data_IF_930592332770
#
_entry.id   IF_930592332770
#
_cell.length_a   1.000
_cell.length_b   1.000
_cell.length_c   1.000
_cell.angle_alpha   90.00
_cell.angle_beta   90.00
_cell.angle_gamma   90.00
#
_symmetry.space_group_name_H-M   'P 1'
#
loop_
_entity.id
_entity.type
_entity.pdbx_description
1 polymer ?
#
# COMPACT_ATOMS: atom_id res chain seq x y z
N UNK A 1 32.61 19.14 -29.76
CA UNK A 1 33.05 17.59 -29.00
C UNK A 1 31.79 18.05 -28.04
N UNK A 2 30.82 16.58 -27.58
CA UNK A 2 29.56 16.40 -26.95
C UNK A 2 30.25 16.48 -25.90
N UNK A 3 30.36 16.87 -24.36
CA UNK A 3 30.63 16.83 -23.04
C UNK A 3 30.46 15.32 -22.73
N UNK A 4 31.91 14.25 -22.34
CA UNK A 4 31.25 12.98 -21.94
C UNK A 4 30.57 13.05 -20.80
N UNK A 5 29.36 12.04 -20.69
CA UNK A 5 28.31 11.77 -19.69
C UNK A 5 29.70 11.72 -18.22
N UNK A 6 28.90 12.60 -17.46
CA UNK A 6 29.60 11.30 -15.64
C UNK A 6 29.72 10.14 -15.66
N UNK A 7 30.68 9.76 -15.31
CA UNK A 7 30.10 8.19 -14.87
C UNK A 7 29.54 7.84 -13.60
N UNK A 8 29.33 8.68 -12.87
CA UNK A 8 28.09 8.85 -11.48
C UNK A 8 26.98 8.57 -12.06
N UNK A 9 26.57 8.93 -13.26
CA UNK A 9 25.10 9.12 -13.56
C UNK A 9 25.02 7.53 -14.91
N UNK A 10 25.59 6.58 -15.14
CA UNK A 10 25.97 5.56 -15.52
C UNK A 10 24.58 4.52 -14.92
N UNK A 11 24.29 4.51 -14.05
CA UNK A 11 23.59 3.49 -13.38
C UNK A 11 22.50 4.01 -13.32
N UNK A 12 21.82 5.22 -13.88
CA UNK A 12 20.51 5.50 -14.25
C UNK A 12 20.11 4.96 -15.28
N UNK A 13 21.31 4.86 -16.66
CA UNK A 13 21.34 3.86 -17.75
C UNK A 13 21.11 2.82 -17.73
N UNK A 14 21.43 2.16 -16.89
CA UNK A 14 21.36 0.76 -16.62
C UNK A 14 20.01 0.05 -16.95
N UNK A 15 19.73 -1.15 -17.22
CA UNK A 15 18.14 -2.13 -17.72
C UNK A 15 17.41 -2.12 -16.64
N UNK A 16 16.03 -1.64 -16.48
CA UNK A 16 15.31 -1.99 -15.49
C UNK A 16 15.55 -3.22 -14.64
N UNK A 17 16.16 -4.81 -14.95
CA UNK A 17 16.22 -5.73 -14.51
C UNK A 17 17.31 -5.91 -13.57
N UNK A 18 18.54 -4.68 -13.57
CA UNK A 18 18.84 -4.40 -12.21
C UNK A 18 18.31 -4.38 -10.62
N UNK A 19 16.89 -3.44 -10.98
CA UNK A 19 16.50 -2.87 -9.94
C UNK A 19 15.62 -4.40 -9.75
N UNK A 20 15.34 -4.49 -7.85
CA UNK A 20 15.40 -5.54 -7.17
C UNK A 20 13.28 -5.86 -7.14
N UNK A 21 13.76 -7.07 -7.64
CA UNK A 21 12.33 -7.73 -7.71
C UNK A 21 11.51 -7.73 -9.51
N UNK A 22 12.61 -7.13 -10.15
CA UNK A 22 11.73 -6.71 -11.59
C UNK A 22 12.86 -8.13 -12.36
N UNK A 23 12.01 -8.62 -12.45
CA UNK A 23 12.34 -10.18 -13.66
C UNK A 23 11.97 -9.84 -14.84
N UNK A 24 12.06 -10.71 -15.61
CA UNK A 24 12.13 -10.71 -17.23
C UNK A 24 10.81 -10.64 -17.83
N UNK A 25 9.50 -10.90 -16.80
CA UNK A 25 7.86 -10.73 -17.15
C UNK A 25 8.19 -9.17 -16.50
N UNK A 26 8.08 -8.41 -15.43
CA UNK A 26 7.94 -7.54 -15.16
C UNK A 26 8.85 -6.28 -16.14
N UNK A 27 10.12 -6.39 -16.08
CA UNK A 27 11.00 -5.86 -17.37
C UNK A 27 10.02 -5.75 -18.58
N UNK A 28 9.56 -6.32 -19.22
CA UNK A 28 9.04 -6.38 -20.60
C UNK A 28 7.60 -5.44 -20.42
N UNK A 29 7.02 -5.76 -18.95
CA UNK A 29 6.13 -4.90 -18.59
C UNK A 29 6.17 -3.38 -18.82
N UNK A 30 7.14 -3.14 -17.68
CA UNK A 30 8.06 -1.69 -17.48
C UNK A 30 8.67 -1.31 -18.82
N UNK A 31 8.87 -1.67 -19.70
CA UNK A 31 9.02 -1.43 -21.27
C UNK A 31 8.68 -0.95 -21.67
N UNK A 32 7.16 -1.31 -22.07
CA UNK A 32 6.04 -0.94 -22.73
C UNK A 32 5.39 0.19 -22.02
N UNK A 33 5.37 0.83 -20.53
CA UNK A 33 4.45 1.30 -20.48
C UNK A 33 5.28 2.35 -19.58
N UNK A 34 6.79 2.47 -19.34
CA UNK A 34 7.06 3.34 -18.10
C UNK A 34 8.75 3.63 -19.06
N UNK A 35 9.88 2.52 -19.16
CA UNK A 35 10.78 2.49 -20.17
C UNK A 35 11.57 1.62 -19.62
N UNK A 36 13.18 1.63 -20.17
CA UNK A 36 13.97 0.38 -20.07
C UNK A 36 14.88 0.21 -19.40
N UNK A 37 15.48 1.84 -18.94
CA UNK A 37 16.31 2.48 -17.93
C UNK A 37 15.56 2.44 -16.60
N UNK A 38 16.58 2.75 -15.37
CA UNK A 38 16.35 3.17 -14.11
C UNK A 38 15.83 3.91 -13.95
N UNK A 39 16.62 5.37 -15.28
CA UNK A 39 16.04 6.88 -15.21
C UNK A 39 14.69 6.67 -15.55
N UNK A 40 14.44 5.92 -16.09
CA UNK A 40 12.86 5.96 -16.40
C UNK A 40 11.98 5.61 -15.53
N UNK A 41 12.10 4.54 -14.89
CA UNK A 41 11.35 4.16 -13.09
C UNK A 41 11.13 5.35 -12.54
N UNK A 42 12.51 6.20 -12.36
CA UNK A 42 12.61 7.27 -11.76
C UNK A 42 11.46 8.72 -11.85
N UNK A 43 11.52 8.79 -13.43
CA UNK A 43 10.56 9.52 -14.12
C UNK A 43 9.49 9.07 -13.68
N UNK A 44 8.67 8.10 -13.60
CA UNK A 44 7.60 7.95 -13.16
C UNK A 44 6.88 8.24 -11.86
N UNK A 45 6.68 10.10 -11.71
CA UNK A 45 6.60 10.43 -10.48
C UNK A 45 4.99 9.84 -10.07
N UNK A 46 4.60 10.24 -8.45
CA UNK A 46 3.69 10.06 -8.12
C UNK A 46 2.46 11.26 -8.96
N UNK A 47 1.05 10.86 -8.88
CA UNK A 47 0.54 11.38 -9.29
C UNK A 47 -1.30 12.10 -8.12
N UNK A 48 -0.14 11.51 -6.74
CA UNK A 48 -0.82 11.78 -5.49
C UNK A 48 -0.26 11.02 -4.44
N UNK A 49 -0.56 11.81 -3.16
CA UNK A 49 -0.09 11.04 -2.01
C UNK A 49 -1.65 10.35 -1.30
N UNK A 50 -1.26 9.41 -0.36
CA UNK A 50 -2.22 9.08 0.88
C UNK A 50 -1.80 9.53 2.07
N UNK A 51 -2.01 10.51 2.84
CA UNK A 51 -2.03 10.59 4.25
C UNK A 51 -2.62 9.72 5.12
N UNK A 52 -1.74 8.81 6.02
CA UNK A 52 -2.80 8.05 7.51
C UNK A 52 -2.15 8.54 8.42
N UNK A 53 -1.50 9.52 8.90
CA UNK A 53 -1.28 10.35 10.25
C UNK A 53 -2.43 10.37 10.42
N UNK A 54 -3.90 10.87 9.66
CA UNK A 54 -5.30 11.27 10.64
C UNK A 54 -5.57 9.45 11.48
N UNK A 55 -5.54 10.14 12.71
CA UNK A 55 -6.18 8.85 13.33
C UNK A 55 -7.13 9.30 14.34
N UNK A 56 -8.32 9.61 14.16
CA UNK A 56 -9.59 9.99 14.90
C UNK A 56 -10.35 9.00 15.25
N UNK A 57 -11.14 9.29 16.53
CA UNK A 57 -11.66 8.77 16.64
C UNK A 57 -12.96 7.36 16.09
N UNK A 58 -13.53 6.67 16.40
CA UNK A 58 -14.16 6.08 15.19
C UNK A 58 -15.94 6.38 15.55
N UNK A 59 -15.92 7.45 16.55
CA UNK A 59 -17.48 8.14 16.68
C UNK A 59 -17.26 9.04 15.82
N UNK A 60 -16.16 10.04 15.37
CA UNK A 60 -15.77 11.24 15.13
C UNK A 60 -14.89 11.15 13.48
N UNK A 61 -15.33 10.08 12.57
CA UNK A 61 -14.39 9.72 11.40
C UNK A 61 -15.43 10.26 10.52
N UNK A 62 -15.18 10.71 9.47
CA UNK A 62 -15.76 11.38 8.04
C UNK A 62 -15.95 10.27 7.33
N UNK A 63 -17.27 10.25 6.76
CA UNK A 63 -17.26 9.36 5.57
C UNK A 63 -16.38 9.43 4.15
N UNK A 64 -16.29 8.12 3.72
CA UNK A 64 -15.30 8.40 2.55
C UNK A 64 -13.56 8.83 3.19
N UNK A 65 -13.53 9.35 4.30
CA UNK A 65 -11.56 9.85 5.11
C UNK A 65 -11.15 8.24 4.74
N UNK A 66 -9.58 8.52 4.41
CA UNK A 66 -8.53 7.39 4.76
C UNK A 66 -8.79 8.05 6.58
N UNK A 67 -8.70 6.73 6.90
CA UNK A 67 -8.05 6.74 8.34
C UNK A 67 -7.44 5.65 9.16
N UNK A 68 -6.45 6.23 9.99
CA UNK A 68 -5.73 5.12 10.99
C UNK A 68 -6.50 4.69 12.25
N UNK A 69 -6.59 2.95 12.26
CA UNK A 69 -7.06 3.10 13.95
C UNK A 69 -6.47 1.53 14.32
N UNK A 70 -5.83 1.84 15.90
CA UNK A 70 -5.81 0.68 16.54
C UNK A 70 -7.11 -0.03 16.88
N UNK A 71 -7.25 -0.58 16.35
CA UNK A 71 -8.46 -1.48 16.97
C UNK A 71 -8.17 -3.08 17.95
N UNK A 72 -9.29 -3.55 18.36
CA UNK A 72 -9.53 -5.12 19.23
C UNK A 72 -10.04 -5.97 18.35
N UNK A 73 -9.98 -6.72 17.73
CA UNK A 73 -10.39 -7.64 16.95
C UNK A 73 -11.42 -8.58 18.01
N UNK A 74 -12.66 -8.48 17.62
CA UNK A 74 -13.56 -9.11 18.75
C UNK A 74 -14.40 -10.76 17.94
N UNK A 75 -14.71 -10.52 17.07
CA UNK A 75 -15.07 -12.07 16.29
C UNK A 75 -14.90 -11.83 14.68
N UNK A 76 -15.24 -12.89 14.33
CA UNK A 76 -15.79 -13.26 12.81
C UNK A 76 -16.87 -13.67 12.51
N UNK A 77 -17.76 -12.82 11.77
CA UNK A 77 -19.29 -13.01 11.35
C UNK A 77 -18.62 -13.59 9.74
N UNK A 78 -18.23 -15.13 9.44
CA UNK A 78 -17.85 -15.31 8.68
C UNK A 78 -19.08 -15.90 7.83
N UNK A 79 -19.33 -15.76 6.14
CA UNK A 79 -20.17 -16.30 5.06
C UNK A 79 -20.18 -17.77 5.36
N UNK A 80 -21.79 -18.24 5.43
CA UNK A 80 -22.11 -20.03 5.26
C UNK A 80 -21.18 -20.27 3.89
N UNK A 81 -21.02 -21.65 3.74
CA UNK A 81 -20.21 -21.73 2.32
C UNK A 81 -21.62 -22.01 1.45
N UNK A 82 -20.85 -21.58 -0.28
CA UNK A 82 -21.98 -20.98 -1.34
C UNK A 82 -22.68 -19.93 -0.94
N UNK A 83 -22.52 -18.94 -0.24
CA UNK A 83 -23.33 -17.34 0.26
C UNK A 83 -22.37 -16.56 -0.68
N UNK A 84 -22.49 -15.40 -0.96
CA UNK A 84 -22.46 -14.25 -1.80
C UNK A 84 -22.08 -13.00 -1.02
N UNK A 85 -22.45 -13.17 0.33
CA UNK A 85 -22.28 -12.03 1.35
C UNK A 85 -20.78 -12.39 2.19
N UNK A 86 -20.35 -11.16 1.98
CA UNK A 86 -19.00 -10.62 2.72
C UNK A 86 -18.37 -11.47 3.71
N UNK A 87 -17.40 -11.89 4.35
CA UNK A 87 -16.47 -11.54 5.23
C UNK A 87 -16.71 -10.48 6.61
N UNK A 88 -17.44 -10.25 7.59
CA UNK A 88 -17.09 -9.48 8.53
C UNK A 88 -16.33 -9.10 9.54
N UNK A 89 -15.27 -9.10 9.87
CA UNK A 89 -14.64 -8.88 11.20
C UNK A 89 -15.17 -7.48 11.98
N UNK A 90 -15.67 -8.03 12.85
CA UNK A 90 -16.34 -6.87 14.22
C UNK A 90 -15.56 -6.48 15.31
N UNK A 91 -14.56 -5.57 14.84
CA UNK A 91 -13.35 -5.03 15.83
C UNK A 91 -14.32 -3.24 16.40
N UNK A 92 -13.24 -3.02 17.77
CA UNK A 92 -13.63 -1.74 18.82
C UNK A 92 -12.56 -1.86 19.20
N UNK A 93 -12.76 -0.16 19.91
CA UNK A 93 -11.41 0.40 20.69
C UNK A 93 -12.16 1.55 21.81
N UNK A 94 -11.62 2.29 22.38
CA UNK A 94 -12.12 3.29 22.99
C UNK A 94 -13.28 3.65 22.72
N UNK A 95 -13.23 4.27 21.57
CA UNK A 95 -14.04 5.42 20.87
C UNK A 95 -15.67 4.73 20.24
N UNK A 96 -15.63 3.53 20.17
CA UNK A 96 -16.78 2.48 19.70
C UNK A 96 -16.44 1.42 18.63
N UNK A 97 -16.90 0.95 17.71
CA UNK A 97 -17.07 0.00 16.81
C UNK A 97 -17.05 -0.11 15.62
N UNK A 98 -16.65 -0.75 14.95
CA UNK A 98 -15.50 -0.64 13.72
C UNK A 98 -16.11 -2.24 12.97
N UNK A 99 -16.92 -2.02 11.44
CA UNK A 99 -16.92 -3.58 10.91
C UNK A 99 -15.48 -3.65 9.64
N UNK A 100 -15.22 -4.56 9.72
CA UNK A 100 -13.96 -4.78 8.58
C UNK A 100 -14.44 -5.49 7.53
N UNK A 101 -14.40 -5.21 6.09
CA UNK A 101 -15.27 -6.08 5.50
C UNK A 101 -14.69 -6.60 4.41
N UNK A 102 -14.09 -7.98 3.80
CA UNK A 102 -13.56 -8.60 2.70
C UNK A 102 -14.71 -9.33 1.89
N UNK A 103 -14.65 -9.37 0.87
CA UNK A 103 -15.05 -9.61 -0.11
C UNK A 103 -14.41 -11.00 -0.71
N UNK A 104 -14.88 -12.12 -1.18
CA UNK A 104 -14.54 -13.18 -1.78
C UNK A 104 -12.98 -13.58 -1.33
N UNK A 105 -13.26 -13.34 0.54
CA UNK A 105 -12.34 -13.99 1.21
C UNK A 105 -12.12 -15.58 1.11
N UNK A 106 -11.08 -16.14 0.62
CA UNK A 106 -10.53 -17.27 0.66
C UNK A 106 -10.41 -17.76 1.87
N UNK A 107 -10.34 -19.04 2.04
CA UNK A 107 -9.79 -20.32 3.54
C UNK A 107 -9.77 -19.11 4.31
N UNK A 108 -8.74 -19.35 5.40
CA UNK A 108 -8.64 -19.00 6.62
C UNK A 108 -7.72 -17.70 6.63
N UNK A 109 -7.14 -16.75 5.50
CA UNK A 109 -6.40 -15.84 5.43
C UNK A 109 -7.10 -14.94 6.40
N UNK A 110 -8.31 -14.49 6.75
CA UNK A 110 -8.75 -13.29 7.18
C UNK A 110 -8.91 -13.59 8.53
N UNK A 111 -8.59 -15.27 8.92
CA UNK A 111 -8.68 -15.07 10.34
C UNK A 111 -7.41 -15.17 11.03
N UNK A 112 -6.04 -15.23 9.98
CA UNK A 112 -4.61 -15.55 10.46
C UNK A 112 -4.20 -13.66 10.37
N UNK A 113 -4.68 -12.95 9.39
CA UNK A 113 -4.52 -11.65 9.97
C UNK A 113 -4.60 -10.96 10.88
N UNK A 114 -6.32 -11.54 10.93
CA UNK A 114 -6.79 -11.04 12.33
C UNK A 114 -7.48 -11.79 13.08
N UNK A 115 -6.99 -12.13 13.75
CA UNK A 115 -7.21 -13.33 15.17
C UNK A 115 -7.42 -12.76 16.04
N UNK A 116 -8.83 -12.88 16.38
CA UNK A 116 -10.07 -12.73 17.56
C UNK A 116 -9.14 -12.45 18.94
N UNK A 117 -9.18 -11.47 19.84
CA UNK A 117 -8.66 -11.19 20.71
C UNK A 117 -7.65 -10.53 20.66
N UNK A 118 -7.13 -10.04 19.15
CA UNK A 118 -5.51 -9.50 19.05
C UNK A 118 -6.00 -8.21 18.86
N UNK A 119 -5.00 -7.01 18.73
CA UNK A 119 -4.72 -5.81 18.41
C UNK A 119 -4.42 -5.94 17.14
N UNK A 120 -4.66 -5.02 16.29
CA UNK A 120 -3.94 -4.41 14.84
C UNK A 120 -4.10 -3.06 14.87
N UNK A 121 -3.60 -2.73 14.20
CA UNK A 121 -3.38 -1.38 13.13
C UNK A 121 -3.81 -1.26 11.50
N UNK A 122 -5.19 -0.75 11.63
CA UNK A 122 -5.84 -0.75 10.65
C UNK A 122 -5.60 0.52 9.55
N UNK A 123 -5.70 0.56 8.89
CA UNK A 123 -5.59 1.60 7.59
C UNK A 123 -6.33 1.34 6.42
N UNK A 124 -7.06 2.47 5.95
CA UNK A 124 -7.95 2.08 4.63
C UNK A 124 -8.98 3.50 4.61
N UNK A 125 -9.85 3.00 3.42
CA UNK A 125 -10.79 4.38 3.13
C UNK A 125 -11.62 3.51 4.31
N UNK A 126 -12.41 5.09 5.17
CA UNK A 126 -14.02 4.02 6.16
C UNK A 126 -15.44 5.04 5.25
N UNK A 127 -16.03 4.20 5.59
CA UNK A 127 -17.79 4.04 5.34
C UNK A 127 -18.56 4.12 6.13
N UNK A 128 -19.20 5.43 6.19
CA UNK A 128 -20.09 5.06 7.37
C UNK A 128 -21.82 5.11 6.90
N UNK A 129 -22.07 3.29 7.27
CA UNK A 129 -23.49 2.93 6.76
C UNK A 129 -24.29 2.79 8.06
N UNK A 130 -25.15 3.34 7.85
CA UNK A 130 -26.29 3.67 8.97
C UNK A 130 -25.74 4.61 10.26
N UNK A 131 -24.57 5.28 10.33
CA UNK A 131 -23.91 5.70 11.12
C UNK A 131 -23.06 5.04 11.95
N UNK A 132 -22.40 3.92 11.50
CA UNK A 132 -21.20 2.63 11.99
C UNK A 132 -20.55 2.86 10.91
N UNK A 133 -19.13 3.21 11.52
CA UNK A 133 -17.49 2.83 10.22
C UNK A 133 -17.76 1.32 9.87
N UNK A 134 -17.04 1.43 8.71
CA UNK A 134 -17.07 -0.15 8.00
C UNK A 134 -15.51 0.51 7.38
N UNK A 135 -15.35 -0.68 7.31
CA UNK A 135 -13.65 -0.33 6.27
C UNK A 135 -13.31 -1.90 5.06
N UNK A 136 -14.30 -1.69 3.81
CA UNK A 136 -13.78 -2.71 3.18
C UNK A 136 -12.58 -2.39 2.15
N UNK A 137 -11.85 -3.76 2.72
CA UNK A 137 -10.52 -4.23 1.87
C UNK A 137 -9.70 -3.53 2.80
N UNK A 138 -9.38 -3.13 4.12
CA UNK A 138 -8.02 -2.43 4.56
C UNK A 138 -6.92 -2.26 3.41
N UNK A 139 -6.08 -1.00 3.22
CA UNK A 139 -4.85 -1.02 2.66
C UNK A 139 -3.44 -1.76 3.42
N UNK A 140 -3.83 -1.33 5.02
CA UNK A 140 -3.03 -1.79 5.88
C UNK A 140 -3.55 -2.68 6.88
N UNK A 141 -2.98 -3.34 7.05
CA UNK A 141 -3.10 -4.43 8.64
C UNK A 141 -2.09 -5.10 8.93
N UNK A 142 -1.34 -4.21 10.17
CA UNK A 142 0.00 -4.35 11.15
C UNK A 142 -0.56 -4.87 12.25
N UNK A 143 0.81 -5.33 12.51
CA UNK A 143 0.62 -5.73 14.54
C UNK A 143 0.97 -3.93 14.83
N UNK A 144 0.34 -3.95 16.23
CA UNK A 144 1.00 -3.04 17.12
C UNK A 144 2.11 -2.86 17.44
N UNK A 145 3.13 -3.98 17.67
CA UNK A 145 4.08 -3.50 17.68
C UNK A 145 5.31 -3.36 16.43
N UNK A 146 4.95 -3.44 15.35
CA UNK A 146 5.19 -2.94 13.71
C UNK A 146 4.86 -2.15 13.51
N UNK A 147 4.35 -1.06 13.85
CA UNK A 147 3.92 -0.07 12.83
C UNK A 147 4.65 0.42 11.92
N UNK A 148 5.73 0.57 11.96
CA UNK A 148 6.27 1.49 10.66
C UNK A 148 6.42 0.17 9.58
N UNK A 149 5.97 -0.86 9.69
CA UNK A 149 5.20 -1.14 8.32
C UNK A 149 4.37 -0.81 7.55
N UNK A 150 3.42 0.32 8.41
CA UNK A 150 2.38 1.18 7.52
C UNK A 150 2.98 2.32 7.06
N UNK A 151 3.41 2.42 6.08
CA UNK A 151 3.88 4.12 5.67
C UNK A 151 2.78 5.06 6.08
N UNK A 152 3.42 6.27 6.80
CA UNK A 152 2.62 7.57 7.52
C UNK A 152 1.99 7.94 6.17
N UNK A 153 2.94 8.18 4.86
CA UNK A 153 2.52 8.92 4.26
C UNK A 153 3.25 7.95 2.91
N UNK A 154 1.58 7.72 1.59
CA UNK A 154 2.00 6.88 0.22
C UNK A 154 2.46 7.58 -0.58
N UNK A 155 3.58 7.82 -1.52
CA UNK A 155 2.85 7.97 -3.06
C UNK A 155 2.22 7.25 -4.07
N UNK A 156 1.36 7.44 -4.69
CA UNK A 156 0.13 6.73 -5.59
C UNK A 156 0.63 7.16 -6.67
N UNK A 157 0.96 6.46 -7.49
CA UNK A 157 1.85 5.71 -9.06
C UNK A 157 0.34 5.54 -9.75
N UNK A 158 0.73 6.05 -11.01
CA UNK A 158 0.12 5.75 -11.74
C UNK A 158 -0.10 3.93 -12.16
N UNK A 159 -0.70 3.83 -12.55
CA UNK A 159 -0.51 1.89 -12.69
C UNK A 159 -0.77 1.55 -13.96
N UNK A 160 -0.70 0.43 -14.45
CA UNK A 160 -0.72 0.08 -16.00
C UNK A 160 -1.14 -1.17 -15.81
N UNK A 161 -1.91 -2.04 -17.02
CA UNK A 161 -2.07 -3.41 -16.84
C UNK A 161 -0.95 -4.35 -16.23
N UNK A 162 -1.14 -4.74 -15.82
CA UNK A 162 0.10 -6.13 -15.55
C UNK A 162 1.48 -5.86 -14.37
N UNK A 163 0.83 -4.73 -13.82
CA UNK A 163 1.66 -3.94 -12.65
C UNK A 163 1.15 -3.87 -11.57
N UNK A 164 1.78 -4.70 -10.33
CA UNK A 164 0.93 -4.28 -9.37
C UNK A 164 1.53 -3.00 -8.55
N UNK A 165 0.96 -2.11 -7.33
CA UNK A 165 1.53 -1.13 -6.45
C UNK A 165 2.51 -1.57 -6.23
N UNK A 166 2.64 -2.97 -5.34
CA UNK A 166 4.04 -3.23 -4.41
C UNK A 166 4.93 -3.63 -5.42
N UNK A 167 4.56 -4.47 -6.66
CA UNK A 167 6.17 -4.31 -7.51
C UNK A 167 6.73 -3.03 -8.19
N UNK A 168 6.15 -2.05 -8.69
CA UNK A 168 6.38 -0.85 -8.66
C UNK A 168 6.95 -0.03 -7.49
N UNK A 169 6.20 0.56 -6.63
CA UNK A 169 6.80 0.51 -5.77
C UNK A 169 8.54 0.03 -5.04
N UNK A 170 8.58 -0.93 -5.08
CA UNK A 170 9.81 -1.86 -4.86
C UNK A 170 10.96 -1.84 -5.59
N UNK A 171 10.41 -1.59 -7.19
CA UNK A 171 11.22 -1.02 -8.10
C UNK A 171 11.52 0.53 -8.22
N UNK A 172 10.79 1.52 -7.63
CA UNK A 172 10.89 2.61 -7.66
C UNK A 172 12.30 2.96 -6.20
N UNK A 173 11.55 2.61 -4.96
CA UNK A 173 12.65 2.23 -4.21
C UNK A 173 14.04 1.76 -4.44
N UNK A 174 13.68 0.62 -4.90
CA UNK A 174 15.67 0.38 -5.28
C UNK A 174 16.06 1.30 -6.45
N UNK A 175 15.41 2.04 -7.05
CA UNK A 175 16.12 3.09 -8.42
C UNK A 175 16.50 4.10 -7.59
N UNK A 176 15.62 4.88 -6.22
CA UNK A 176 15.73 6.01 -5.96
C UNK A 176 17.36 5.78 -5.18
N UNK A 177 17.57 3.84 -4.45
CA UNK A 177 18.66 3.75 -3.88
C UNK A 177 19.92 4.03 -4.53
N UNK A 178 19.96 4.61 -6.15
CA UNK A 178 20.63 4.61 -7.70
C UNK A 178 21.17 5.80 -7.76
N UNK A 179 20.60 6.89 -7.08
CA UNK A 179 20.14 8.46 -7.48
C UNK A 179 21.95 8.80 -7.03
N UNK A 180 22.68 9.27 -7.85
CA UNK A 180 24.08 9.80 -7.07
C UNK A 180 23.63 10.87 -6.12
N UNK A 181 24.70 10.85 -5.23
CA UNK A 181 24.88 12.05 -4.21
C UNK A 181 25.36 13.07 -5.53
N UNK A 182 24.45 14.56 -5.70
CA UNK A 182 25.06 15.23 -6.00
C UNK A 182 26.23 15.96 -5.43
N UNK A 183 27.10 16.90 -6.08
CA UNK A 183 28.07 17.68 -5.72
C UNK A 183 28.01 18.78 -5.92
N UNK A 184 26.89 19.00 -4.88
CA UNK A 184 26.60 20.15 -4.31
C UNK A 184 26.09 20.78 -5.34
N UNK A 185 24.72 21.64 -5.04
CA UNK A 185 24.18 22.09 -6.21
C UNK A 185 24.88 23.42 -6.97
N UNK A 186 25.11 23.67 -8.25
CA UNK A 186 25.48 24.82 -9.12
C UNK A 186 24.30 26.18 -9.08
#
# INVERSE_FOLDING_TARGET
MHPRRPTEIFGLFAATTVLPGVGPKLAATLEKRIGTHVIDVLRHLPVGLIDRRARPGLDDVADGSIATFEILVIKHDKPPPGTRRPWRVICENETGQIDLIFFHARDDYVSRMLPAGERRIVSGRVELRQGRPQMAHPDHIVRPDAPEEMPQIEPVYPLTAGLSPKALRRAIEGAMQRIPRPREWI
#
